data_IF_243583226357
#
_entry.id   IF_243583226357
#
_cell.length_a   1.000
_cell.length_b   1.000
_cell.length_c   1.000
_cell.angle_alpha   90.00
_cell.angle_beta   90.00
_cell.angle_gamma   90.00
#
_symmetry.space_group_name_H-M   'P 1'
#
loop_
_entity.id
_entity.type
_entity.pdbx_description
1 polymer ?
#
# COMPACT_ATOMS: atom_id res chain seq x y z
N UNK A 1 2.14 9.93 -26.87
CA UNK A 1 0.95 9.37 -25.72
C UNK A 1 -0.03 9.30 -27.04
N UNK A 2 -1.21 8.73 -26.70
CA UNK A 2 -2.38 8.76 -27.32
C UNK A 2 -3.37 10.16 -26.50
N UNK A 3 -4.65 10.36 -27.18
CA UNK A 3 -5.55 11.29 -26.41
C UNK A 3 -5.77 10.32 -25.35
N UNK A 4 -6.06 9.17 -25.39
CA UNK A 4 -6.75 8.67 -24.05
C UNK A 4 -6.08 8.60 -23.13
N UNK A 5 -4.87 7.88 -23.42
CA UNK A 5 -3.76 7.98 -22.48
C UNK A 5 -2.91 9.14 -22.11
N UNK A 6 -3.50 10.49 -22.20
CA UNK A 6 -2.87 11.38 -22.08
C UNK A 6 -3.99 11.86 -20.68
N UNK A 7 -5.41 11.15 -20.80
CA UNK A 7 -6.43 11.54 -19.78
C UNK A 7 -6.49 10.36 -18.78
N UNK A 8 -6.02 9.03 -19.16
CA UNK A 8 -6.22 8.27 -18.01
C UNK A 8 -4.47 8.57 -17.39
N UNK A 9 -3.81 9.08 -17.79
CA UNK A 9 -2.57 9.54 -16.99
C UNK A 9 -2.64 10.44 -15.85
N UNK A 10 -3.62 11.40 -16.31
CA UNK A 10 -4.47 12.79 -15.33
C UNK A 10 -5.49 11.83 -14.10
N UNK A 11 -6.19 10.54 -14.61
CA UNK A 11 -6.93 9.97 -13.93
C UNK A 11 -5.79 9.47 -12.83
N UNK A 12 -4.68 8.70 -12.92
CA UNK A 12 -4.03 8.38 -12.30
C UNK A 12 -3.03 9.33 -11.57
N UNK A 13 -3.07 10.71 -12.14
CA UNK A 13 -2.74 11.79 -10.89
C UNK A 13 -3.32 11.98 -9.70
N UNK A 14 -4.76 12.00 -10.53
CA UNK A 14 -5.80 12.35 -9.35
C UNK A 14 -6.10 11.51 -7.75
N UNK A 15 -5.97 10.39 -8.76
CA UNK A 15 -6.14 9.28 -7.80
C UNK A 15 -4.73 8.93 -6.67
N UNK A 16 -3.96 8.99 -6.57
CA UNK A 16 -2.68 9.72 -5.71
C UNK A 16 -2.82 10.60 -4.86
N UNK A 17 -4.11 11.08 -4.88
CA UNK A 17 -4.81 11.96 -3.89
C UNK A 17 -4.89 11.31 -2.68
N UNK A 18 -5.66 10.03 -2.84
CA UNK A 18 -6.31 9.44 -2.17
C UNK A 18 -5.64 8.22 -1.34
N UNK A 19 -4.07 8.38 -1.44
CA UNK A 19 -3.29 7.35 -0.92
C UNK A 19 -3.41 7.69 1.02
N UNK A 20 -3.35 6.87 1.42
CA UNK A 20 -3.46 6.69 2.94
C UNK A 20 -4.99 6.71 3.35
N UNK A 21 -6.11 7.04 2.36
CA UNK A 21 -6.82 7.79 2.99
C UNK A 21 -8.49 6.80 2.50
N UNK A 22 -8.12 5.80 1.37
CA UNK A 22 -9.15 5.51 0.41
C UNK A 22 -9.21 3.60 1.03
N UNK A 23 -8.62 3.14 1.35
CA UNK A 23 -8.58 1.86 2.37
C UNK A 23 -9.24 1.35 3.25
N UNK A 24 -10.19 0.73 2.88
CA UNK A 24 -9.83 -0.69 1.95
C UNK A 24 -10.46 -0.29 0.48
N UNK A 25 -11.21 0.72 -0.16
CA UNK A 25 -11.18 1.07 -1.26
C UNK A 25 -9.97 1.34 -2.02
N UNK A 26 -9.85 1.23 -3.59
CA UNK A 26 -9.20 1.14 -4.67
C UNK A 26 -8.63 2.70 -4.47
N UNK A 27 -7.62 3.01 -5.07
CA UNK A 27 -7.41 4.77 -5.28
C UNK A 27 -8.15 4.87 -6.61
N UNK A 28 -8.80 5.48 -6.71
CA UNK A 28 -9.51 5.71 -8.52
C UNK A 28 -9.88 7.27 -8.56
N UNK A 29 -9.03 7.88 -9.92
CA UNK A 29 -9.49 9.07 -10.53
C UNK A 29 -9.88 9.13 -11.68
N UNK A 30 -11.07 10.28 -12.21
CA UNK A 30 -11.97 10.48 -12.69
C UNK A 30 -11.78 11.85 -13.39
N UNK A 31 -11.77 11.76 -15.09
CA UNK A 31 -11.61 13.17 -16.00
C UNK A 31 -12.76 13.13 -16.70
N UNK A 32 -13.48 14.30 -17.46
CA UNK A 32 -14.46 14.29 -17.87
C UNK A 32 -14.22 15.63 -19.15
N UNK A 33 -14.06 15.04 -20.18
CA UNK A 33 -13.50 15.85 -21.41
C UNK A 33 -14.49 15.95 -22.50
N UNK A 34 -14.79 17.51 -22.61
CA UNK A 34 -15.43 17.96 -23.79
C UNK A 34 -14.54 18.88 -24.94
N UNK A 35 -14.47 18.08 -26.09
CA UNK A 35 -13.88 19.20 -27.08
C UNK A 35 -12.35 19.32 -26.58
N UNK A 36 -11.42 17.83 -26.52
CA UNK A 36 -10.05 18.12 -25.69
C UNK A 36 -10.32 19.02 -24.63
N UNK A 37 -11.01 19.35 -23.64
CA UNK A 37 -10.83 20.61 -22.63
C UNK A 37 -11.58 19.34 -21.86
N UNK A 38 -10.63 19.78 -20.84
CA UNK A 38 -11.17 18.67 -19.06
C UNK A 38 -12.15 19.96 -18.72
N UNK A 39 -13.22 19.50 -18.19
CA UNK A 39 -14.42 20.17 -17.37
C UNK A 39 -14.71 19.46 -16.31
N UNK A 40 -14.08 18.49 -15.84
CA UNK A 40 -14.89 18.09 -14.81
C UNK A 40 -13.49 16.95 -14.33
N UNK A 41 -12.95 17.05 -13.03
CA UNK A 41 -12.36 16.04 -12.48
C UNK A 41 -12.27 15.80 -10.98
N UNK A 42 -11.79 14.49 -10.52
CA UNK A 42 -12.33 13.62 -9.49
C UNK A 42 -11.51 12.66 -8.93
N UNK A 43 -11.28 12.41 -8.09
CA UNK A 43 -11.25 10.98 -7.39
C UNK A 43 -11.55 10.69 -5.68
N UNK A 44 -11.77 9.39 -5.60
CA UNK A 44 -11.77 8.68 -4.86
C UNK A 44 -10.84 9.52 -3.64
N UNK A 45 -11.74 10.07 -2.25
CA UNK A 45 -10.87 10.80 -1.69
C UNK A 45 -10.65 10.37 -0.36
N UNK A 46 -11.87 9.77 0.49
CA UNK A 46 -11.71 8.52 1.46
C UNK A 46 -12.71 7.57 1.52
N UNK A 47 -12.38 6.49 2.12
CA UNK A 47 -13.12 5.66 1.90
C UNK A 47 -14.67 5.35 2.86
N UNK A 48 -15.82 5.45 1.94
CA UNK A 48 -17.15 5.11 2.40
C UNK A 48 -17.64 7.04 2.09
N UNK A 49 -16.95 7.53 1.28
CA UNK A 49 -17.20 8.67 0.70
C UNK A 49 -17.50 8.80 -0.85
N UNK A 50 -17.82 9.92 -1.35
CA UNK A 50 -17.93 9.66 -3.00
C UNK A 50 -17.35 8.77 -3.79
N UNK A 51 -17.29 8.35 -4.77
CA UNK A 51 -16.17 7.79 -5.86
C UNK A 51 -16.16 9.11 -6.65
N UNK A 52 -14.60 8.89 -7.36
CA UNK A 52 -14.37 9.57 -8.76
C UNK A 52 -15.08 9.99 -9.44
N UNK A 53 -15.65 9.06 -9.96
CA UNK A 53 -16.62 9.19 -11.20
C UNK A 53 -17.58 10.40 -10.54
N UNK A 54 -18.16 10.03 -9.37
CA UNK A 54 -19.67 11.15 -8.81
C UNK A 54 -19.00 12.61 -8.47
N UNK A 55 -17.37 12.32 -8.04
CA UNK A 55 -16.64 14.10 -7.60
C UNK A 55 -15.95 14.71 -9.10
N UNK A 56 -16.12 13.78 -10.43
CA UNK A 56 -15.60 14.44 -11.30
C UNK A 56 -16.82 14.95 -12.08
N UNK A 57 -18.03 14.22 -11.59
CA UNK A 57 -19.54 14.89 -12.60
C UNK A 57 -19.75 15.92 -11.48
N UNK A 58 -19.85 16.02 -10.38
CA UNK A 58 -20.23 17.25 -9.50
C UNK A 58 -19.22 18.32 -9.71
N UNK A 59 -18.47 18.25 -10.51
CA UNK A 59 -17.11 19.23 -10.40
C UNK A 59 -17.65 20.29 -11.99
N UNK A 60 -18.50 19.36 -12.57
CA UNK A 60 -18.92 20.14 -14.07
C UNK A 60 -19.77 21.34 -13.51
N UNK A 61 -19.12 22.58 -14.40
CA UNK A 61 -20.22 23.74 -14.03
C UNK A 61 -21.32 23.70 -15.24
N UNK A 62 -21.54 23.15 -16.37
CA UNK A 62 -22.43 22.86 -17.01
C UNK A 62 -22.37 21.50 -17.02
N UNK A 63 -23.51 20.86 -16.64
CA UNK A 63 -23.66 19.31 -16.74
C UNK A 63 -24.86 19.35 -18.26
N UNK A 64 -25.09 20.39 -18.90
CA UNK A 64 -25.14 19.77 -20.79
C UNK A 64 -24.21 19.53 -21.11
N UNK A 65 -23.03 20.14 -21.36
CA UNK A 65 -22.16 19.40 -21.73
C UNK A 65 -21.25 17.53 -21.88
N UNK A 66 -22.39 17.53 -20.59
CA UNK A 66 -22.08 15.89 -20.75
C UNK A 66 -22.37 15.09 -21.45
N UNK A 67 -23.11 15.57 -22.25
CA UNK A 67 -24.23 14.72 -23.04
C UNK A 67 -23.32 14.37 -24.54
N UNK A 68 -21.76 15.41 -24.30
CA UNK A 68 -21.37 15.37 -25.81
C UNK A 68 -19.93 15.06 -25.45
N UNK A 69 -19.75 14.43 -23.96
CA UNK A 69 -18.18 14.20 -23.11
C UNK A 69 -17.84 12.61 -23.47
N UNK A 70 -16.47 12.46 -22.61
CA UNK A 70 -15.80 11.61 -22.49
C UNK A 70 -15.31 11.39 -21.12
N UNK A 71 -16.07 10.25 -19.95
CA UNK A 71 -15.51 10.25 -18.62
C UNK A 71 -14.32 9.14 -19.08
N UNK A 72 -13.25 9.44 -18.51
CA UNK A 72 -11.89 8.69 -18.15
C UNK A 72 -11.59 8.58 -16.56
N UNK A 73 -11.96 7.08 -16.41
CA UNK A 73 -11.40 6.78 -15.31
C UNK A 73 -10.64 5.31 -14.93
N UNK A 74 -9.84 5.26 -14.30
CA UNK A 74 -8.59 4.37 -13.81
C UNK A 74 -8.95 2.97 -13.69
N UNK A 75 -9.76 3.17 -12.97
CA UNK A 75 -10.83 1.43 -12.19
C UNK A 75 -12.16 1.27 -13.65
N UNK A 76 -12.93 0.12 -13.62
CA UNK A 76 -14.26 -0.05 -13.98
C UNK A 76 -14.97 0.48 -12.61
N UNK A 77 -16.25 1.34 -13.24
CA UNK A 77 -17.30 1.85 -12.72
C UNK A 77 -17.64 0.65 -11.82
N UNK A 78 -18.08 1.02 -10.70
CA UNK A 78 -19.05 0.29 -9.85
C UNK A 78 -20.29 -0.03 -10.69
N UNK A 79 -20.56 -1.56 -10.49
CA UNK A 79 -22.00 -1.76 -10.66
C UNK A 79 -22.88 -2.32 -9.66
N UNK A 80 -22.80 -2.72 -8.66
CA UNK A 80 -23.03 -2.90 -7.70
C UNK A 80 -23.85 -1.89 -6.47
N UNK A 81 -24.70 -2.30 -6.25
CA UNK A 81 -25.78 -1.13 -5.35
C UNK A 81 -24.84 -1.55 -3.88
N UNK A 82 -24.36 -0.60 -3.02
CA UNK A 82 -23.41 -0.19 -1.79
C UNK A 82 -24.47 0.57 -0.87
N UNK A 83 -23.72 1.61 -0.10
CA UNK A 83 -24.20 2.49 0.26
C UNK A 83 -25.14 3.78 -0.76
N UNK A 84 -24.44 3.83 -1.94
CA UNK A 84 -25.17 5.10 -2.81
C UNK A 84 -25.11 4.01 -4.03
N UNK A 85 -25.56 4.52 -4.68
CA UNK A 85 -25.58 3.93 -6.17
C UNK A 85 -24.77 3.53 -6.78
N UNK A 86 -24.79 3.17 -7.87
CA UNK A 86 -23.49 2.60 -8.52
C UNK A 86 -23.04 3.52 -9.33
N UNK A 87 -21.73 3.58 -9.35
CA UNK A 87 -21.12 4.96 -10.53
C UNK A 87 -21.42 4.74 -12.05
N UNK A 88 -21.82 3.49 -12.84
CA UNK A 88 -22.68 3.14 -13.85
C UNK A 88 -23.67 3.58 -13.88
N UNK A 89 -24.65 3.68 -13.33
CA UNK A 89 -26.13 4.14 -13.19
C UNK A 89 -25.82 5.07 -13.83
N UNK A 90 -24.81 6.11 -12.34
CA UNK A 90 -24.52 7.64 -12.46
C UNK A 90 -24.33 8.23 -14.05
N UNK A 91 -23.66 7.47 -14.74
CA UNK A 91 -23.00 7.33 -16.22
C UNK A 91 -23.76 7.33 -17.13
N UNK A 92 -24.67 6.57 -16.93
CA UNK A 92 -25.78 6.56 -18.06
C UNK A 92 -27.15 7.29 -17.47
N UNK A 93 -27.39 7.62 -16.55
CA UNK A 93 -28.10 8.90 -16.14
C UNK A 93 -28.34 10.32 -16.81
N UNK A 94 -26.91 10.71 -16.55
CA UNK A 94 -26.10 11.83 -16.66
C UNK A 94 -25.93 11.82 -18.88
N UNK A 95 -26.69 10.83 -19.46
CA UNK A 95 -25.99 10.50 -20.77
C UNK A 95 -24.78 10.62 -21.28
N UNK A 96 -24.01 9.89 -20.46
CA UNK A 96 -22.51 10.49 -20.82
C UNK A 96 -22.08 9.47 -21.68
N UNK A 97 -21.84 9.65 -23.38
CA UNK A 97 -21.87 8.94 -24.78
C UNK A 97 -20.83 7.47 -24.74
N UNK A 98 -19.57 7.83 -23.76
CA UNK A 98 -18.12 7.50 -23.94
C UNK A 98 -17.53 7.53 -22.83
N UNK A 99 -16.94 5.94 -22.29
CA UNK A 99 -16.23 6.21 -21.46
C UNK A 99 -15.48 5.36 -21.64
N UNK A 100 -13.72 5.77 -20.94
CA UNK A 100 -12.81 4.98 -21.37
C UNK A 100 -12.07 4.96 -19.85
N UNK A 101 -11.78 3.27 -20.10
CA UNK A 101 -11.41 2.62 -18.52
C UNK A 101 -9.41 2.44 -18.68
N UNK A 102 -8.92 2.41 -17.34
CA UNK A 102 -7.58 2.27 -17.70
C UNK A 102 -7.77 0.82 -17.06
N UNK A 103 -8.40 0.01 -16.05
CA UNK A 103 -7.71 -1.38 -15.90
C UNK A 103 -9.49 -1.85 -15.43
N UNK A 104 -9.77 -3.15 -15.61
CA UNK A 104 -10.93 -3.95 -15.41
C UNK A 104 -10.83 -3.90 -13.75
N UNK A 105 -11.88 -3.89 -12.60
CA UNK A 105 -11.86 -4.61 -11.32
C UNK A 105 -11.64 -5.72 -11.25
N UNK A 106 -10.03 -6.50 -10.56
CA UNK A 106 -9.88 -7.63 -10.09
C UNK A 106 -10.92 -8.39 -9.05
N UNK A 107 -11.63 -7.49 -8.28
CA UNK A 107 -12.54 -8.37 -8.25
C UNK A 107 -13.77 -9.24 -8.76
N UNK A 108 -13.94 -10.69 -8.49
CA UNK A 108 -14.90 -11.36 -9.75
C UNK A 108 -15.99 -11.36 -9.51
N UNK A 109 -16.76 -10.63 -8.52
CA UNK A 109 -17.71 -10.67 -8.48
C UNK A 109 -18.50 -9.18 -9.20
N UNK A 110 -17.54 -8.45 -9.30
CA UNK A 110 -17.55 -7.16 -10.34
C UNK A 110 -17.16 -7.02 -11.70
N UNK A 111 -16.09 -7.71 -11.71
CA UNK A 111 -15.03 -7.48 -12.80
C UNK A 111 -15.91 -7.96 -14.13
N UNK A 112 -16.15 -6.87 -15.12
CA UNK A 112 -16.83 -6.68 -16.76
C UNK A 112 -18.19 -6.42 -16.76
N UNK A 113 -18.90 -6.42 -15.02
CA UNK A 113 -20.45 -6.13 -15.20
C UNK A 113 -20.70 -4.74 -14.90
N UNK A 114 -19.74 -3.78 -14.64
CA UNK A 114 -20.02 -2.42 -14.88
C UNK A 114 -19.85 -1.63 -16.79
N UNK A 115 -18.54 -2.50 -17.16
CA UNK A 115 -17.98 -2.39 -18.74
C UNK A 115 -19.57 -2.77 -19.76
N UNK A 116 -20.51 -4.53 -18.82
CA UNK A 116 -21.48 -4.58 -19.66
C UNK A 116 -22.65 -4.06 -19.33
N UNK A 117 -23.22 -3.15 -18.99
CA UNK A 117 -24.05 -2.43 -18.28
C UNK A 117 -23.98 -0.88 -18.84
N UNK A 118 -22.77 -0.25 -19.20
CA UNK A 118 -22.24 0.14 -20.14
C UNK A 118 -22.69 0.60 -21.45
N UNK A 119 -22.02 -0.45 -21.76
CA UNK A 119 -22.13 -0.87 -23.10
C UNK A 119 -23.65 -1.39 -23.48
N UNK A 120 -24.97 -2.03 -23.04
CA UNK A 120 -26.08 -2.36 -22.55
C UNK A 120 -27.01 -1.29 -23.06
N UNK A 121 -25.96 -0.29 -22.37
CA UNK A 121 -27.13 1.22 -22.26
C UNK A 121 -26.85 2.09 -23.67
N UNK A 122 -25.65 1.46 -24.18
CA UNK A 122 -25.34 2.32 -25.59
C UNK A 122 -24.45 2.75 -25.61
N UNK A 123 -23.91 3.03 -24.60
CA UNK A 123 -22.54 3.83 -24.30
C UNK A 123 -21.30 3.40 -24.94
N UNK A 124 -20.47 3.54 -25.44
CA UNK A 124 -19.35 3.52 -26.14
C UNK A 124 -17.82 3.09 -25.03
N UNK A 125 -17.61 2.08 -25.21
CA UNK A 125 -16.14 1.21 -23.82
C UNK A 125 -15.35 1.31 -24.34
N UNK A 126 -14.28 2.19 -23.87
CA UNK A 126 -13.27 1.60 -24.44
C UNK A 126 -12.15 1.27 -22.96
N UNK A 127 -11.39 -0.10 -23.31
CA UNK A 127 -10.76 -0.77 -21.73
C UNK A 127 -9.28 -1.09 -21.76
N UNK A 128 -8.72 -0.92 -20.97
CA UNK A 128 -6.91 -1.12 -21.23
C UNK A 128 -6.01 0.00 -21.53
N UNK A 129 -6.52 1.03 -21.31
CA UNK A 129 -5.76 2.22 -21.28
C UNK A 129 -4.76 2.69 -20.57
N UNK A 130 -3.60 2.31 -20.60
CA UNK A 130 -2.21 2.49 -19.44
C UNK A 130 -2.88 0.89 -18.05
N UNK A 131 -3.34 0.14 -19.21
CA UNK A 131 -3.57 -0.80 -17.65
C UNK A 131 -2.67 -1.09 -16.52
N UNK A 132 -1.54 -1.36 -16.78
CA UNK A 132 -0.66 -1.63 -16.61
C UNK A 132 -0.21 -0.87 -15.05
N UNK A 133 0.14 0.52 -15.37
CA UNK A 133 0.11 1.34 -14.62
C UNK A 133 -1.21 1.48 -13.49
N UNK A 134 -2.22 1.26 -14.43
CA UNK A 134 -4.07 1.63 -13.51
C UNK A 134 -3.50 0.27 -12.69
N UNK A 135 -3.29 -0.58 -12.96
CA UNK A 135 -2.93 -1.88 -11.70
C UNK A 135 -2.11 -1.85 -11.01
N UNK A 136 -0.94 -1.09 -11.47
CA UNK A 136 0.30 -0.69 -10.29
C UNK A 136 -0.41 -0.32 -9.68
N UNK A 137 -0.73 1.23 -9.92
CA UNK A 137 -1.31 2.01 -8.45
C UNK A 137 -2.79 1.03 -7.68
N UNK A 138 -3.61 0.43 -8.39
CA UNK A 138 -4.04 -0.29 -7.02
C UNK A 138 -4.10 -1.84 -6.60
N UNK A 139 -1.91 -2.01 -7.05
CA UNK A 139 -1.49 -3.24 -6.80
C UNK A 139 -1.60 -3.66 -5.23
N UNK A 140 -1.97 -2.92 -4.44
CA UNK A 140 -2.39 -3.26 -2.85
C UNK A 140 -4.01 -3.63 -2.93
N UNK A 141 -4.77 -3.08 -3.26
CA UNK A 141 -6.55 -3.61 -3.53
C UNK A 141 -6.30 -5.19 -4.24
N UNK A 142 -5.41 -5.13 -5.01
CA UNK A 142 -5.87 -6.56 -6.49
C UNK A 142 -4.86 -7.46 -5.30
N UNK A 143 -3.56 -7.33 -4.32
CA UNK A 143 -3.27 -8.54 -3.90
C UNK A 143 -4.13 -9.12 -2.48
N UNK A 144 -4.73 -7.35 -2.13
CA UNK A 144 -5.76 -7.96 -0.91
C UNK A 144 -6.98 -8.58 -1.35
N UNK A 145 -7.37 -8.22 -2.32
CA UNK A 145 -8.78 -8.86 -2.61
C UNK A 145 -8.36 -10.31 -3.83
N UNK A 146 -7.34 -10.90 -4.59
CA UNK A 146 -7.00 -12.05 -4.96
C UNK A 146 -6.14 -12.93 -4.00
N UNK A 147 -5.17 -12.40 -3.42
CA UNK A 147 -4.43 -13.32 -2.42
C UNK A 147 -4.87 -13.39 -0.97
N UNK A 148 -5.62 -12.97 -0.72
CA UNK A 148 -6.17 -12.66 0.89
C UNK A 148 -5.15 -12.37 1.66
N UNK A 149 -4.51 -11.32 1.47
CA UNK A 149 -3.37 -11.08 2.48
C UNK A 149 -3.20 -9.87 2.29
N UNK A 150 -1.96 -9.02 2.95
CA UNK A 150 -1.83 -7.65 2.80
C UNK A 150 -0.70 -7.47 1.23
N UNK A 151 -0.61 -6.49 0.57
CA UNK A 151 0.62 -6.15 -0.18
C UNK A 151 1.68 -5.92 1.11
N UNK A 152 3.18 -6.45 0.91
CA UNK A 152 4.18 -6.52 1.79
C UNK A 152 5.32 -5.86 0.94
N UNK A 153 5.14 -4.71 1.64
CA UNK A 153 6.93 -4.22 1.46
C UNK A 153 8.27 -4.44 2.41
N UNK A 154 9.05 -4.63 2.14
CA UNK A 154 10.63 -5.11 3.00
C UNK A 154 11.35 -3.76 2.78
N UNK A 155 11.77 -3.47 3.88
CA UNK A 155 12.55 -2.17 3.97
C UNK A 155 13.87 -2.18 4.88
N UNK A 156 14.75 -1.87 4.71
CA UNK A 156 16.34 -1.61 5.72
C UNK A 156 16.85 -0.95 4.69
N UNK A 157 17.91 -0.66 5.83
CA UNK A 157 19.59 0.27 5.48
C UNK A 157 20.34 -0.90 5.85
N UNK A 158 21.27 -1.10 4.76
CA UNK A 158 22.93 -1.95 5.16
C UNK A 158 24.16 -0.72 4.78
N UNK A 159 24.93 -1.20 5.23
CA UNK A 159 26.59 -1.18 5.23
C UNK A 159 27.08 -0.86 3.61
N UNK A 160 28.13 -0.48 3.01
CA UNK A 160 28.47 -1.01 2.04
C UNK A 160 29.42 -2.21 1.84
N UNK A 161 29.49 -3.01 2.76
CA UNK A 161 30.19 -4.50 3.28
C UNK A 161 28.68 -5.00 3.06
N UNK A 162 27.29 -5.13 3.67
CA UNK A 162 25.92 -5.21 4.10
C UNK A 162 25.73 -5.94 5.21
N UNK A 163 26.24 -4.69 6.21
CA UNK A 163 25.38 -5.35 7.32
C UNK A 163 24.42 -4.14 8.30
N UNK A 164 23.80 -4.80 8.87
CA UNK A 164 22.31 -3.44 9.23
C UNK A 164 22.53 -3.36 10.10
N UNK A 165 23.64 -3.73 11.30
CA UNK A 165 23.73 -3.32 12.55
C UNK A 165 25.40 -3.80 12.72
N UNK A 166 25.72 -3.59 13.66
CA UNK A 166 27.19 -4.37 14.45
C UNK A 166 26.73 -4.99 15.32
N UNK A 167 27.19 -5.68 16.30
CA UNK A 167 26.64 -7.00 17.41
C UNK A 167 27.21 -6.01 18.70
N UNK A 168 25.44 -6.22 19.31
CA UNK A 168 25.62 -5.09 20.49
C UNK A 168 24.41 -5.48 21.19
N UNK A 169 24.30 -5.73 22.82
CA UNK A 169 23.96 -6.27 23.51
C UNK A 169 23.18 -5.33 24.33
N UNK A 170 23.01 -3.95 23.78
CA UNK A 170 22.54 -2.84 25.02
C UNK A 170 23.24 -1.28 23.73
N UNK A 171 22.97 -0.08 24.22
CA UNK A 171 23.38 1.16 23.13
C UNK A 171 22.76 1.12 22.02
N UNK A 172 22.91 2.38 21.72
CA UNK A 172 22.23 3.09 20.08
C UNK A 172 22.70 2.18 18.46
N UNK A 173 21.06 2.09 18.06
CA UNK A 173 21.55 1.44 16.61
C UNK A 173 22.65 2.37 15.83
N UNK A 174 23.47 1.94 15.22
CA UNK A 174 24.42 2.19 14.07
C UNK A 174 22.92 2.73 12.86
N UNK A 175 23.20 4.58 12.82
CA UNK A 175 22.73 4.81 11.58
C UNK A 175 23.28 4.79 10.46
N UNK A 176 22.50 4.33 9.97
CA UNK A 176 23.07 4.36 8.05
C UNK A 176 22.72 5.22 7.34
N UNK A 177 21.39 5.57 7.33
CA UNK A 177 20.09 6.45 6.83
C UNK A 177 20.81 7.59 7.13
N UNK A 178 20.53 8.65 6.67
CA UNK A 178 20.84 10.56 6.65
C UNK A 178 19.68 10.61 6.78
N UNK A 179 19.94 11.91 7.13
CA UNK A 179 18.57 12.77 7.77
C UNK A 179 17.49 13.17 6.27
N UNK A 180 17.66 13.07 5.27
CA UNK A 180 16.91 13.26 4.24
C UNK A 180 16.14 11.89 3.87
N UNK A 181 16.83 10.45 3.59
CA UNK A 181 16.83 9.65 3.44
C UNK A 181 15.65 8.67 4.44
N UNK A 182 16.28 9.18 5.68
CA UNK A 182 15.17 9.14 6.87
C UNK A 182 13.77 9.55 6.88
N UNK A 183 13.66 10.49 6.41
CA UNK A 183 11.89 11.18 5.52
C UNK A 183 11.66 10.24 4.92
N UNK A 184 12.16 9.93 3.81
CA UNK A 184 11.82 8.95 2.89
C UNK A 184 10.87 7.46 3.44
N UNK A 185 12.06 7.09 4.78
CA UNK A 185 11.30 6.47 5.59
C UNK A 185 10.11 6.50 6.29
N UNK A 186 9.97 7.32 6.52
CA UNK A 186 8.19 7.71 7.61
C UNK A 186 7.54 8.59 6.41
N UNK A 187 7.95 8.58 4.96
CA UNK A 187 6.86 8.85 3.88
C UNK A 187 6.39 7.47 3.64
N UNK A 188 6.76 6.25 3.75
CA UNK A 188 6.17 5.10 3.46
C UNK A 188 5.76 4.86 4.93
N UNK A 189 6.19 4.66 5.86
CA UNK A 189 5.21 4.52 7.21
C UNK A 189 3.93 5.12 6.98
N UNK A 190 3.82 6.31 6.62
CA UNK A 190 2.50 6.83 6.05
C UNK A 190 1.54 6.24 5.56
N UNK A 191 2.57 5.69 4.36
CA UNK A 191 1.90 4.90 3.39
C UNK A 191 1.42 3.36 3.31
N UNK A 192 1.33 3.00 4.41
CA UNK A 192 1.51 1.54 5.10
C UNK A 192 0.32 1.39 5.81
N UNK A 193 -0.83 0.92 5.94
CA UNK A 193 -1.62 0.55 6.70
C UNK A 193 -1.02 -0.19 8.01
N UNK A 194 -0.11 -1.21 8.56
CA UNK A 194 0.49 -1.59 9.39
C UNK A 194 2.04 -1.52 9.07
N UNK A 195 2.80 -1.66 10.58
CA UNK A 195 4.58 -1.99 10.31
C UNK A 195 4.61 -3.24 11.14
N UNK A 196 5.70 -3.60 10.86
CA UNK A 196 6.29 -4.93 11.39
C UNK A 196 7.38 -5.10 11.97
N UNK A 197 7.88 -5.22 13.22
CA UNK A 197 9.40 -5.68 13.58
C UNK A 197 9.76 -6.92 14.39
N UNK A 198 10.40 -7.28 14.34
CA UNK A 198 11.01 -8.59 15.00
C UNK A 198 10.99 -8.33 17.03
N UNK A 199 11.26 -9.05 17.51
CA UNK A 199 11.44 -9.08 19.34
C UNK A 199 12.84 -8.24 19.32
N UNK A 200 13.26 -8.85 18.95
CA UNK A 200 15.36 -8.17 19.30
C UNK A 200 15.29 -6.39 18.51
N UNK A 201 15.03 -6.56 17.39
CA UNK A 201 14.56 -5.09 17.02
C UNK A 201 13.69 -4.19 18.13
N UNK A 202 12.65 -4.85 18.35
CA UNK A 202 11.60 -4.20 19.97
C UNK A 202 12.34 -3.87 20.39
N UNK A 203 13.43 -4.84 21.32
CA UNK A 203 14.41 -4.49 22.69
C UNK A 203 15.16 -3.66 22.29
N UNK A 204 15.95 -4.01 21.57
CA UNK A 204 17.45 -3.41 21.56
C UNK A 204 17.37 -1.82 20.69
N UNK A 205 16.19 -1.49 19.87
CA UNK A 205 16.11 -0.23 18.86
C UNK A 205 14.80 0.86 19.64
N UNK A 206 14.48 0.45 20.78
CA UNK A 206 12.78 0.92 21.51
C UNK A 206 12.40 1.42 20.16
N UNK A 207 12.03 1.23 18.79
CA UNK A 207 11.95 2.56 18.08
C UNK A 207 10.30 2.77 18.12
N UNK A 208 9.67 4.02 17.95
CA UNK A 208 8.50 4.49 18.38
C UNK A 208 7.52 3.66 17.19
N UNK A 209 8.00 3.55 15.69
CA UNK A 209 7.59 3.26 14.68
C UNK A 209 6.49 3.98 13.72
N UNK A 210 6.81 5.54 14.24
CA UNK A 210 5.65 6.53 13.80
C UNK A 210 6.47 7.38 12.30
N UNK A 211 5.54 8.11 12.28
CA UNK A 211 5.15 8.70 11.18
C UNK A 211 5.48 10.16 11.55
N UNK A 212 6.65 10.49 12.12
CA UNK A 212 6.91 11.94 12.76
C UNK A 212 7.73 12.81 12.10
N UNK A 213 8.25 11.94 11.13
CA UNK A 213 9.48 12.79 10.21
C UNK A 213 8.71 13.48 8.23
N UNK A 214 7.15 13.08 8.85
CA UNK A 214 6.42 13.34 7.32
C UNK A 214 4.99 13.47 7.91
N UNK A 215 4.17 13.85 6.65
CA UNK A 215 2.65 14.49 6.93
C UNK A 215 2.19 12.86 6.55
N UNK A 216 0.88 12.49 7.72
CA UNK A 216 0.32 11.26 7.17
C UNK A 216 -0.50 10.55 8.46
N UNK A 217 -0.80 9.51 8.19
CA UNK A 217 -1.33 8.33 9.32
C UNK A 217 0.11 7.68 10.05
N UNK A 218 -0.28 7.39 11.73
CA UNK A 218 0.57 6.12 11.84
C UNK A 218 0.18 4.89 11.67
N UNK A 219 0.98 4.48 10.84
CA UNK A 219 0.94 2.52 10.96
C UNK A 219 0.16 1.61 12.05
N UNK A 220 -0.53 1.04 12.24
CA UNK A 220 -0.82 -0.04 12.88
C UNK A 220 0.54 -0.83 13.38
N UNK A 221 1.15 -0.71 14.26
CA UNK A 221 2.37 -1.40 15.33
C UNK A 221 1.87 -2.67 15.33
N UNK A 222 2.98 -3.64 14.73
CA UNK A 222 3.55 -5.13 14.86
C UNK A 222 4.13 -5.51 15.10
N UNK A 223 4.20 -6.09 16.47
CA UNK A 223 5.38 -6.79 16.96
C UNK A 223 5.29 -8.62 17.25
N UNK A 224 6.22 -9.35 16.95
CA UNK A 224 6.21 -10.83 17.36
C UNK A 224 6.54 -10.85 18.91
N UNK A 225 6.05 -11.11 20.07
CA UNK A 225 6.56 -11.65 21.18
C UNK A 225 6.26 -12.44 21.86
N UNK A 226 6.50 -14.11 21.18
CA UNK A 226 5.83 -15.79 21.77
C UNK A 226 5.76 -15.60 22.75
N UNK A 227 7.03 -14.81 23.86
CA UNK A 227 6.51 -15.49 25.19
C UNK A 227 6.30 -13.93 26.41
N UNK A 228 5.71 -13.12 25.40
CA UNK A 228 5.58 -12.01 26.11
C UNK A 228 6.57 -11.56 27.03
N UNK A 229 7.83 -11.41 26.69
CA UNK A 229 9.02 -11.30 27.51
C UNK A 229 9.67 -9.57 27.07
N UNK A 230 8.81 -8.52 26.11
CA UNK A 230 9.20 -7.59 26.24
C UNK A 230 8.86 -6.44 27.16
N UNK A 231 9.73 -5.61 27.84
CA UNK A 231 9.33 -4.56 28.68
C UNK A 231 8.11 -4.10 28.23
N UNK A 232 7.31 -3.53 29.09
CA UNK A 232 6.09 -2.92 28.64
C UNK A 232 6.11 -1.37 29.20
N UNK A 233 7.74 -0.93 29.07
CA UNK A 233 7.79 0.75 28.92
C UNK A 233 8.33 0.91 27.24
N UNK A 234 8.46 -0.05 27.20
CA UNK A 234 8.82 0.07 25.44
C UNK A 234 7.56 1.60 24.72
N UNK A 235 8.47 1.92 23.62
CA UNK A 235 7.68 2.83 22.78
C UNK A 235 6.32 2.21 22.52
N UNK A 236 6.91 0.97 21.86
CA UNK A 236 5.82 0.16 21.32
C UNK A 236 4.08 0.35 21.77
N UNK A 237 4.68 0.25 23.35
CA UNK A 237 2.97 0.31 24.12
C UNK A 237 2.76 1.32 24.84
N UNK A 238 3.62 2.60 24.65
CA UNK A 238 3.18 4.11 25.42
C UNK A 238 1.55 4.77 24.67
N UNK A 239 0.67 3.55 24.32
CA UNK A 239 -0.49 3.95 24.54
C UNK A 239 -1.35 5.10 23.14
N UNK A 240 -0.26 5.07 22.76
CA UNK A 240 -0.26 6.27 21.67
C UNK A 240 -0.91 5.66 20.18
N UNK A 241 -0.31 4.87 19.47
CA UNK A 241 -0.81 4.07 18.21
C UNK A 241 -1.36 2.44 19.00
N UNK A 242 -2.25 2.40 17.88
CA UNK A 242 -2.69 0.84 18.07
C UNK A 242 -1.58 0.00 18.04
N UNK A 243 -1.12 -1.01 18.57
CA UNK A 243 -0.29 -1.81 18.69
C UNK A 243 -0.96 -3.28 18.48
N UNK A 244 -0.47 -4.64 17.88
CA UNK A 244 -0.30 -5.51 17.82
C UNK A 244 0.36 -6.56 18.19
N UNK A 245 0.03 -7.24 19.46
CA UNK A 245 1.58 -8.48 19.74
C UNK A 245 0.73 -9.69 19.42
N UNK A 246 1.75 -10.18 18.84
CA UNK A 246 1.54 -11.64 18.35
C UNK A 246 2.43 -12.64 18.83
N UNK A 247 1.77 -13.34 20.12
CA UNK A 247 2.44 -13.99 21.18
C UNK A 247 2.13 -15.65 21.22
N UNK A 248 2.46 -16.55 22.17
CA UNK A 248 1.57 -17.39 22.18
C UNK A 248 0.32 -18.10 22.89
N UNK A 249 0.33 -16.70 23.94
CA UNK A 249 -0.76 -16.78 25.08
C UNK A 249 -1.33 -15.46 24.91
N UNK A 250 -2.71 -15.28 25.07
CA UNK A 250 -2.95 -13.74 25.53
C UNK A 250 -3.03 -13.65 26.84
N UNK A 251 -2.39 -12.71 27.26
CA UNK A 251 -2.71 -11.96 28.35
C UNK A 251 -4.29 -12.05 28.69
N UNK A 252 -4.87 -11.64 30.18
CA UNK A 252 -6.25 -11.59 30.69
C UNK A 252 -6.58 -9.98 30.51
N UNK A 253 -5.60 -9.02 30.44
CA UNK A 253 -5.57 -7.65 30.49
C UNK A 253 -4.94 -6.66 29.51
N UNK A 254 -6.11 -7.03 28.03
CA UNK A 254 -5.52 -5.60 27.19
C UNK A 254 -5.26 -4.59 27.50
N UNK A 255 -4.37 -3.40 27.34
CA UNK A 255 -4.62 -2.36 26.98
C UNK A 255 -5.56 -1.45 25.85
N UNK A 256 -6.33 -0.61 25.97
CA UNK A 256 -7.26 -0.04 25.26
C UNK A 256 -6.54 0.06 23.87
N UNK A 257 -5.40 0.26 23.55
CA UNK A 257 -4.70 0.62 22.81
C UNK A 257 -3.68 -0.81 22.11
N UNK A 258 -3.52 -1.83 22.86
CA UNK A 258 -2.41 -3.39 22.53
C UNK A 258 -3.35 -4.26 22.45
N UNK A 259 -3.72 -4.95 21.31
CA UNK A 259 -4.44 -6.05 21.29
C UNK A 259 -3.47 -7.37 21.09
N UNK A 260 -3.54 -8.24 21.97
CA UNK A 260 -2.74 -9.32 22.12
C UNK A 260 -3.42 -10.41 21.01
N UNK A 261 -2.43 -11.11 20.06
CA UNK A 261 -3.63 -12.15 19.19
C UNK A 261 -2.71 -13.58 19.31
N UNK A 262 -3.24 -14.39 19.74
CA UNK A 262 -2.63 -15.77 20.00
C UNK A 262 -2.46 -16.57 18.69
N UNK A 263 -1.04 -16.87 18.67
CA UNK A 263 -1.00 -17.95 17.19
C UNK A 263 -0.39 -18.67 17.87
N UNK A 264 0.03 -19.93 17.00
CA UNK A 264 0.63 -21.46 16.66
C UNK A 264 1.97 -21.66 16.78
N UNK A 265 3.03 -20.88 17.47
CA UNK A 265 4.12 -21.19 17.14
C UNK A 265 4.59 -22.75 16.81
N UNK A 266 4.26 -23.72 17.50
CA UNK A 266 4.31 -24.96 16.33
C UNK A 266 4.48 -24.59 15.00
N UNK A 267 3.78 -23.95 14.42
CA UNK A 267 3.50 -23.93 12.73
C UNK A 267 3.89 -22.46 12.64
N UNK A 268 4.14 -22.86 11.07
CA UNK A 268 4.89 -21.18 10.58
C UNK A 268 3.78 -19.87 10.72
N UNK A 269 4.69 -19.04 11.43
CA UNK A 269 3.63 -17.77 11.95
C UNK A 269 3.30 -17.45 10.88
N UNK A 270 4.53 -16.85 10.04
CA UNK A 270 4.14 -15.76 8.98
C UNK A 270 2.32 -16.28 7.98
N UNK A 271 2.21 -17.17 7.36
CA UNK A 271 0.58 -17.34 7.23
C UNK A 271 -0.16 -16.55 8.35
N UNK A 272 0.11 -17.11 9.60
CA UNK A 272 -1.25 -16.64 10.49
C UNK A 272 -1.54 -15.53 10.78
N UNK A 273 0.13 -14.67 10.85
CA UNK A 273 -0.24 -13.25 11.08
C UNK A 273 -0.17 -12.52 9.55
N UNK A 274 -0.68 -13.12 8.33
CA UNK A 274 -1.63 -13.22 7.29
C UNK A 274 -2.87 -13.12 7.33
N UNK A 275 -3.13 -13.88 7.52
CA UNK A 275 -4.74 -14.23 7.80
C UNK A 275 -5.28 -13.19 8.65
N UNK A 276 -4.81 -12.96 9.83
CA UNK A 276 -4.89 -11.77 10.78
C UNK A 276 -5.10 -10.56 10.05
N UNK A 277 -3.90 -10.51 9.30
CA UNK A 277 -4.18 -9.02 8.98
C UNK A 277 -5.30 -8.69 7.93
N UNK A 278 -5.52 -10.19 6.95
CA UNK A 278 -6.74 -9.76 5.84
C UNK A 278 -8.08 -10.08 7.16
N UNK A 279 -8.35 -10.75 7.86
CA UNK A 279 -9.19 -10.53 8.60
C UNK A 279 -9.46 -9.40 9.33
N UNK A 280 -8.46 -8.33 9.09
CA UNK A 280 -8.74 -7.29 10.14
C UNK A 280 -8.59 -6.07 8.70
N UNK A 281 -8.81 -5.92 7.90
CA UNK A 281 -8.73 -5.68 6.20
C UNK A 281 -7.57 -4.32 6.22
N UNK A 282 -6.20 -5.18 6.69
CA UNK A 282 -5.22 -4.10 6.38
C UNK A 282 -4.67 -4.57 5.26
N UNK A 283 -4.52 -3.73 4.25
CA UNK A 283 -4.10 -4.11 3.05
C UNK A 283 -2.40 -4.10 2.30
N UNK A 284 -2.23 -3.28 3.49
CA UNK A 284 -0.57 -3.14 3.33
C UNK A 284 0.43 -2.89 4.46
N UNK A 285 1.29 -3.43 4.43
CA UNK A 285 2.61 -4.30 5.29
C UNK A 285 3.61 -4.20 5.43
N UNK A 286 4.14 -3.15 6.24
CA UNK A 286 5.50 -2.63 6.24
C UNK A 286 6.56 -3.51 7.06
N UNK A 287 7.62 -4.59 6.50
CA UNK A 287 8.19 -4.73 7.52
C UNK A 287 9.75 -4.23 7.54
N UNK A 288 9.53 -3.51 8.67
CA UNK A 288 11.36 -2.68 8.98
C UNK A 288 12.18 -3.47 9.84
N UNK A 289 12.34 -4.15 10.42
CA UNK A 289 13.27 -4.72 10.92
C UNK A 289 13.58 -6.68 11.66
N UNK A 290 14.85 -6.60 12.02
CA UNK A 290 15.38 -7.94 11.91
C UNK A 290 16.02 -8.26 10.62
N UNK A 291 17.23 -8.59 10.87
CA UNK A 291 17.87 -9.82 9.54
C UNK A 291 17.17 -11.02 9.34
N UNK A 292 16.59 -11.35 10.80
CA UNK A 292 16.00 -12.55 10.55
C UNK A 292 14.55 -12.60 10.13
N UNK A 293 13.68 -11.77 10.43
CA UNK A 293 12.42 -11.31 10.11
C UNK A 293 12.29 -11.28 8.61
N UNK A 294 13.10 -10.31 8.25
CA UNK A 294 12.61 -10.06 6.78
C UNK A 294 13.54 -10.86 5.94
N UNK A 295 14.79 -11.91 6.31
CA UNK A 295 14.76 -13.01 5.88
C UNK A 295 13.66 -14.34 5.84
N UNK A 296 12.97 -14.16 6.50
CA UNK A 296 11.76 -15.47 6.65
C UNK A 296 10.77 -14.85 5.72
N UNK A 297 10.41 -13.77 5.77
CA UNK A 297 9.67 -13.45 4.38
C UNK A 297 10.06 -13.31 3.02
N UNK A 298 11.44 -13.45 2.82
CA UNK A 298 12.20 -13.65 1.37
C UNK A 298 11.82 -14.93 1.63
N UNK A 299 12.39 -15.74 2.05
CA UNK A 299 12.53 -17.50 2.41
C UNK A 299 11.16 -17.97 1.56
N UNK A 300 10.00 -17.91 2.18
CA UNK A 300 8.67 -18.09 2.59
C UNK A 300 8.04 -17.65 1.20
N UNK A 301 8.48 -16.45 0.05
CA UNK A 301 8.21 -15.59 -0.46
C UNK A 301 6.70 -14.82 -0.44
N UNK A 302 7.09 -14.79 0.80
CA UNK A 302 5.47 -13.56 1.15
C UNK A 302 6.19 -12.11 0.85
N UNK A 303 6.15 -11.75 0.17
CA UNK A 303 7.02 -9.85 0.01
C UNK A 303 6.81 -9.66 -1.59
N UNK A 304 6.26 -8.37 -1.94
CA UNK A 304 5.95 -8.02 -3.11
C UNK A 304 7.00 -6.96 -3.68
N UNK A 305 7.29 -6.32 -3.17
CA UNK A 305 8.36 -5.28 -2.93
C UNK A 305 9.66 -5.07 -2.04
N UNK A 306 10.92 -5.00 -2.09
CA UNK A 306 11.64 -4.52 -0.92
C UNK A 306 12.34 -3.10 -1.42
N UNK A 307 12.62 -2.42 -0.50
CA UNK A 307 12.98 -1.06 -0.65
C UNK A 307 14.57 -1.02 0.36
N UNK A 308 16.05 -0.97 -0.59
CA UNK A 308 17.13 -1.46 0.57
C UNK A 308 18.36 0.12 0.08
N UNK A 309 18.56 0.74 1.29
CA UNK A 309 19.18 1.67 1.34
C UNK A 309 20.35 1.31 1.63
N UNK A 310 21.48 1.98 0.51
CA UNK A 310 22.80 1.32 1.37
C UNK A 310 23.21 2.32 1.04
N UNK A 311 24.10 2.74 2.40
CA UNK A 311 24.97 3.75 2.92
C UNK A 311 26.29 3.24 2.68
N UNK A 312 27.36 4.50 2.54
CA UNK A 312 28.84 4.19 1.90
C UNK A 312 29.31 4.10 2.98
N UNK A 313 29.24 3.78 4.40
CA UNK A 313 29.98 3.38 5.26
C UNK A 313 30.27 1.81 5.21
N UNK A 314 31.22 1.41 6.22
CA UNK A 314 31.58 0.05 6.14
C UNK A 314 31.74 -0.65 7.55
N UNK A 315 30.88 -1.62 8.00
CA UNK A 315 31.56 -1.96 9.50
C UNK A 315 31.81 -2.75 9.44
N UNK A 316 32.95 -3.36 8.47
CA UNK A 316 33.50 -4.52 8.56
C UNK A 316 32.81 -5.93 9.26
N UNK A 317 32.34 -5.87 10.09
CA UNK A 317 31.71 -6.53 11.09
C UNK A 317 29.91 -6.33 11.77
N UNK A 318 29.52 -7.62 11.88
CA UNK A 318 28.04 -7.10 12.24
C UNK A 318 26.69 -7.87 11.95
N UNK A 319 26.08 -7.45 11.80
CA UNK A 319 24.80 -8.50 12.06
C UNK A 319 24.49 -8.46 10.21
N UNK A 320 24.66 -9.38 9.48
CA UNK A 320 24.39 -9.55 7.77
C UNK A 320 22.93 -9.12 7.08
N UNK A 321 22.86 -8.16 6.75
CA UNK A 321 21.33 -7.77 5.75
C UNK A 321 21.01 -9.43 4.79
N UNK A 322 19.64 -8.76 4.89
CA UNK A 322 18.91 -10.12 4.24
C UNK A 322 19.57 -9.96 2.98
N UNK A 323 19.51 -11.52 2.26
CA UNK A 323 19.70 -11.50 0.96
C UNK A 323 18.86 -11.81 -0.05
N UNK A 324 18.19 -11.02 -0.98
CA UNK A 324 17.72 -11.30 -1.93
C UNK A 324 18.20 -11.49 -3.76
N UNK A 325 17.44 -12.33 -4.60
CA UNK A 325 18.24 -12.64 -5.22
C UNK A 325 18.54 -11.80 -6.42
N UNK A 326 19.31 -11.84 -7.59
CA UNK A 326 19.33 -10.97 -8.37
C UNK A 326 18.57 -10.53 -9.09
N UNK A 327 17.91 -11.18 -9.55
CA UNK A 327 16.78 -11.24 -10.61
C UNK A 327 15.66 -10.58 -10.19
N UNK A 328 15.87 -10.52 -9.10
CA UNK A 328 14.31 -9.14 -8.26
C UNK A 328 14.44 -7.91 -8.63
N UNK A 329 15.94 -7.57 -8.79
CA UNK A 329 16.17 -5.99 -8.91
C UNK A 329 15.80 -5.37 -10.17
N UNK A 330 15.26 -4.22 -9.79
CA UNK A 330 14.62 -3.78 -10.98
C UNK A 330 14.94 -2.18 -11.26
N UNK A 331 15.61 -1.14 -9.88
CA UNK A 331 15.59 -0.10 -10.05
C UNK A 331 16.90 -0.17 -9.38
N UNK A 332 18.12 0.76 -9.76
CA UNK A 332 18.87 0.88 -8.76
C UNK A 332 19.21 2.68 -8.92
N UNK A 333 19.33 3.48 -7.49
CA UNK A 333 19.06 4.75 -7.80
C UNK A 333 19.89 5.50 -6.58
N UNK A 334 20.40 6.68 -7.18
CA UNK A 334 21.01 7.57 -5.80
C UNK A 334 20.85 8.48 -5.65
N UNK A 335 19.91 8.72 -3.82
CA UNK A 335 19.17 9.69 -3.81
C UNK A 335 19.78 10.24 -2.51
N UNK A 336 20.12 11.03 -2.20
CA UNK A 336 20.87 11.72 -1.73
C UNK A 336 22.30 11.24 -1.32
N UNK A 337 22.96 10.90 -1.94
CA UNK A 337 23.90 10.66 -1.39
C UNK A 337 23.93 8.76 -1.22
N UNK A 338 23.18 8.71 -1.24
CA UNK A 338 22.63 7.13 -0.84
C UNK A 338 21.88 6.09 -1.88
N UNK A 339 22.68 4.57 -2.15
CA UNK A 339 22.03 4.06 -3.35
C UNK A 339 20.69 3.34 -2.51
N UNK A 340 19.39 3.48 -3.53
CA UNK A 340 18.44 3.24 -3.06
C UNK A 340 18.12 2.25 -3.90
N UNK A 341 17.83 0.84 -3.49
CA UNK A 341 17.71 -0.35 -4.75
C UNK A 341 16.31 -0.72 -4.49
N UNK A 342 15.64 -1.08 -5.33
CA UNK A 342 14.47 -1.34 -5.51
C UNK A 342 14.53 -2.60 -6.26
N UNK A 343 13.54 -3.94 -5.37
CA UNK A 343 13.16 -4.87 -6.01
C UNK A 343 11.46 -5.04 -5.83
N UNK A 344 11.29 -6.23 -6.77
CA UNK A 344 10.27 -6.83 -7.04
C UNK A 344 9.44 -8.30 -7.29
N UNK A 345 8.97 -8.76 -6.18
CA UNK A 345 8.85 -10.27 -6.26
C UNK A 345 7.92 -10.77 -7.96
N UNK A 346 8.09 -11.83 -8.47
CA UNK A 346 8.18 -11.86 -9.72
C UNK A 346 6.16 -12.38 -9.75
N UNK A 347 5.71 -12.77 -8.63
CA UNK A 347 4.36 -13.37 -8.68
C UNK A 347 3.25 -12.58 -9.02
N UNK A 348 3.88 -10.88 -8.93
CA UNK A 348 2.40 -10.06 -8.94
C UNK A 348 2.02 -9.95 -10.89
N UNK A 349 3.07 -9.99 -11.40
CA UNK A 349 3.39 -9.99 -13.13
C UNK A 349 2.49 -11.13 -13.92
N UNK A 350 1.69 -11.71 -13.59
CA UNK A 350 0.63 -12.56 -13.89
C UNK A 350 -0.57 -12.53 -13.87
#
# INVERSE_FOLDING_TARGET
>A
MTKDEKYISRCLQLAYNGLCNTAPNPMVGAVIVYHDTIIGEGYHIRCGEAHAEVNAIRSVKDENLLKESTIYVSLEPCSHYGKTPPCADLIIEKKIPKVVIGCMDPFSLVAGRGIEKLRKAGIEVTVGVLEEECRHLIRRFITFNTLKRPYITLKWAESADGFIDINRTGGKPIILSNPLTSMLVHKKRAEHDAILVGRHTALLDNPSLSTRNWYGKHPVRLVIDKDLTLPRDLELFNGKIKTFVFTRESPCQPNALTEYISLDFNKDILPQIMEVLYQKKIQSLLVEGGSILLQSFIDSGLWDEAFIEKAPLRLNNGIQAPSIQKKHFKLNKIYFGREIMHAVHSQIQR
#
